data_IF_726581500770
#
_entry.id   IF_726581500770
#
_cell.length_a   1.000
_cell.length_b   1.000
_cell.length_c   1.000
_cell.angle_alpha   90.00
_cell.angle_beta   90.00
_cell.angle_gamma   90.00
#
_symmetry.space_group_name_H-M   'P 1'
#
loop_
_entity.id
_entity.type
_entity.pdbx_description
1 polymer ?
#
# COMPACT_ATOMS: atom_id res chain seq x y z
N UNK A 1 8.77 -14.92 26.74
CA UNK A 1 8.39 -13.77 25.99
C UNK A 1 9.48 -12.61 26.68
N UNK A 2 10.26 -12.54 25.71
CA UNK A 2 10.94 -11.20 25.67
C UNK A 2 10.15 -10.07 25.17
N UNK A 3 10.45 -9.06 25.92
CA UNK A 3 10.05 -7.40 25.32
C UNK A 3 10.65 -6.57 24.81
N UNK A 4 10.34 -5.93 23.84
CA UNK A 4 11.53 -4.78 22.85
C UNK A 4 12.01 -3.64 23.73
N UNK A 5 12.95 -3.25 23.77
CA UNK A 5 13.63 -2.49 24.00
C UNK A 5 12.68 -1.07 23.62
N UNK A 6 12.87 -0.39 25.24
CA UNK A 6 12.30 0.57 24.76
C UNK A 6 12.09 1.75 24.06
N UNK A 7 13.34 2.14 23.40
CA UNK A 7 13.77 2.56 22.34
C UNK A 7 13.19 2.08 20.90
N UNK A 8 13.43 0.89 20.66
CA UNK A 8 12.60 0.48 19.65
C UNK A 8 11.20 0.13 19.86
N UNK A 9 10.50 0.06 20.88
CA UNK A 9 9.10 0.36 20.96
C UNK A 9 8.97 1.79 20.41
N UNK A 10 9.50 2.85 21.07
CA UNK A 10 8.87 4.09 20.25
C UNK A 10 9.00 4.19 19.23
N UNK A 11 9.98 3.69 18.58
CA UNK A 11 10.08 3.93 17.24
C UNK A 11 9.43 3.20 16.52
N UNK A 12 8.84 1.55 16.72
CA UNK A 12 7.89 0.87 16.14
C UNK A 12 6.34 1.28 16.47
N UNK A 13 5.88 2.29 17.61
CA UNK A 13 4.88 2.88 17.92
C UNK A 13 4.66 3.97 16.52
N UNK A 14 5.81 4.64 16.54
CA UNK A 14 5.60 5.65 15.21
C UNK A 14 5.56 5.03 13.50
N UNK A 15 6.40 4.04 13.56
CA UNK A 15 6.06 3.38 12.17
C UNK A 15 5.33 2.59 12.28
N UNK A 16 4.21 2.62 13.13
CA UNK A 16 3.33 1.76 13.19
C UNK A 16 1.98 2.30 12.86
N UNK A 17 2.22 3.88 13.50
CA UNK A 17 1.18 4.92 12.93
C UNK A 17 0.89 5.73 11.73
N UNK A 18 2.50 5.69 11.23
CA UNK A 18 2.81 5.85 10.11
C UNK A 18 2.30 4.96 8.69
N UNK A 19 2.13 3.70 9.01
CA UNK A 19 1.94 2.63 8.03
C UNK A 19 0.26 2.96 8.14
N UNK A 20 -0.70 3.03 9.35
CA UNK A 20 -2.08 3.17 9.11
C UNK A 20 -2.54 4.50 8.48
N UNK A 21 -1.76 5.53 8.63
CA UNK A 21 -1.84 7.45 8.11
C UNK A 21 -2.11 7.36 6.75
N UNK A 22 -3.05 8.22 6.30
CA UNK A 22 -2.98 8.48 5.08
C UNK A 22 -2.00 9.28 4.56
N UNK A 23 -0.94 8.30 3.35
CA UNK A 23 0.17 8.81 2.85
C UNK A 23 0.11 10.07 2.22
N UNK A 24 -0.75 10.95 1.44
CA UNK A 24 -1.19 11.73 1.28
C UNK A 24 -1.43 13.01 2.27
N UNK A 25 -1.37 12.84 3.66
CA UNK A 25 -2.16 13.70 4.68
C UNK A 25 -0.67 14.26 5.39
N UNK A 26 -1.17 15.47 5.81
CA UNK A 26 0.23 16.28 6.91
C UNK A 26 0.83 15.23 7.82
N UNK A 27 -0.05 14.57 8.88
CA UNK A 27 0.13 13.70 9.78
C UNK A 27 1.27 12.51 9.17
N UNK A 28 1.32 12.57 7.99
CA UNK A 28 2.60 11.30 7.41
C UNK A 28 3.83 11.81 7.21
N UNK A 29 3.61 13.06 6.90
CA UNK A 29 4.72 13.77 6.49
C UNK A 29 5.48 13.98 8.03
N UNK A 30 4.51 14.61 9.21
CA UNK A 30 4.97 14.77 10.43
C UNK A 30 5.87 13.19 11.32
N UNK A 31 5.05 12.13 10.42
CA UNK A 31 6.09 10.91 11.13
C UNK A 31 7.11 10.82 10.48
N UNK A 32 7.05 11.05 9.26
CA UNK A 32 8.34 10.70 8.59
C UNK A 32 9.76 11.13 9.10
N UNK A 33 9.19 12.51 9.06
CA UNK A 33 10.43 13.34 10.36
C UNK A 33 10.83 13.17 10.91
N UNK A 34 9.55 12.35 11.99
CA UNK A 34 10.07 12.21 13.21
C UNK A 34 11.03 10.82 13.70
N UNK A 35 10.43 10.08 12.53
CA UNK A 35 10.67 8.49 12.21
C UNK A 35 12.14 8.48 11.58
N UNK A 36 12.90 9.13 10.87
CA UNK A 36 13.87 9.85 10.07
C UNK A 36 15.21 10.92 11.66
N UNK A 37 14.22 10.94 12.15
CA UNK A 37 15.26 12.12 13.05
C UNK A 37 16.15 13.27 11.76
N UNK A 38 15.41 13.15 11.50
CA UNK A 38 15.86 14.88 10.38
C UNK A 38 14.84 16.23 10.68
N UNK A 39 15.99 17.25 10.47
CA UNK A 39 15.46 18.36 10.59
C UNK A 39 15.04 19.51 9.19
N UNK A 40 13.93 20.16 8.93
CA UNK A 40 13.86 20.64 7.50
C UNK A 40 13.36 19.76 6.32
N UNK A 41 13.30 20.60 5.27
CA UNK A 41 13.07 20.21 4.39
C UNK A 41 14.92 18.55 3.83
N UNK A 42 14.36 17.49 3.71
CA UNK A 42 15.82 16.53 3.97
C UNK A 42 15.27 15.59 2.30
N UNK A 43 15.87 15.97 0.87
CA UNK A 43 15.39 15.04 0.22
C UNK A 43 15.91 13.31 -0.41
N UNK A 44 16.63 13.26 1.04
CA UNK A 44 17.09 11.56 1.36
C UNK A 44 15.96 10.86 2.34
N UNK A 45 15.42 11.89 2.83
CA UNK A 45 13.94 11.26 4.34
C UNK A 45 13.08 9.97 3.98
N UNK A 46 13.23 9.66 3.17
CA UNK A 46 12.69 8.21 3.10
C UNK A 46 13.85 7.07 2.85
N UNK A 47 14.83 7.06 2.23
CA UNK A 47 16.09 6.34 2.42
C UNK A 47 16.32 6.38 3.98
N UNK A 48 16.48 7.46 4.53
CA UNK A 48 17.17 7.49 5.92
C UNK A 48 16.54 6.93 6.92
N UNK A 49 14.54 7.02 7.08
CA UNK A 49 14.10 6.64 7.99
C UNK A 49 13.95 4.93 7.51
N UNK A 50 14.16 4.39 6.42
CA UNK A 50 13.93 3.16 6.17
C UNK A 50 15.16 1.90 6.27
N UNK A 51 16.03 2.84 6.24
CA UNK A 51 17.38 2.33 7.04
C UNK A 51 17.92 2.53 8.26
N UNK A 52 17.16 3.21 8.50
CA UNK A 52 17.08 3.15 10.25
C UNK A 52 15.96 1.98 11.09
N UNK A 53 14.61 1.56 10.15
CA UNK A 53 14.02 0.67 10.32
C UNK A 53 14.64 -0.93 10.17
N UNK A 54 15.48 -0.67 9.02
CA UNK A 54 15.97 -1.76 8.43
C UNK A 54 17.22 -1.91 9.82
N UNK A 55 18.33 -1.27 10.03
CA UNK A 55 18.91 -1.31 10.60
C UNK A 55 18.84 -2.07 12.56
N UNK A 56 17.42 -1.16 12.77
CA UNK A 56 17.04 -1.93 13.72
C UNK A 56 16.47 -2.99 13.85
N UNK A 57 15.70 -3.67 13.00
CA UNK A 57 15.19 -5.25 12.76
C UNK A 57 16.34 -5.90 12.60
N UNK A 58 17.71 -5.69 11.86
CA UNK A 58 18.70 -6.50 11.49
C UNK A 58 19.28 -6.71 12.74
N UNK A 59 19.49 -5.51 13.90
CA UNK A 59 20.39 -5.74 15.31
C UNK A 59 19.00 -6.37 16.19
N UNK A 60 18.05 -6.73 16.11
CA UNK A 60 16.94 -7.84 16.59
C UNK A 60 17.16 -9.02 16.51
N UNK A 61 17.00 -9.04 14.96
CA UNK A 61 17.47 -10.74 14.48
C UNK A 61 18.63 -11.40 14.98
N UNK A 62 19.87 -10.69 14.94
CA UNK A 62 20.63 -10.51 15.54
C UNK A 62 20.84 -11.22 16.62
N UNK A 63 20.51 -10.46 17.93
CA UNK A 63 20.06 -11.20 18.85
C UNK A 63 19.17 -12.01 19.44
N UNK A 64 18.33 -12.34 18.55
CA UNK A 64 17.32 -14.37 18.49
C UNK A 64 16.36 -13.92 17.32
N UNK A 65 16.08 -15.15 17.10
CA UNK A 65 14.56 -15.39 16.16
C UNK A 65 13.23 -14.18 16.44
N UNK A 66 13.14 -13.63 15.68
CA UNK A 66 11.67 -13.16 15.46
C UNK A 66 10.82 -13.95 15.13
N UNK A 67 9.98 -13.93 16.14
CA UNK A 67 9.04 -14.88 16.24
C UNK A 67 7.77 -14.63 16.95
N UNK A 68 6.41 -14.69 16.56
CA UNK A 68 5.42 -14.03 17.23
C UNK A 68 5.33 -15.11 18.53
N UNK A 69 5.72 -16.09 18.81
CA UNK A 69 5.78 -16.59 19.83
C UNK A 69 6.65 -15.79 21.25
N UNK A 70 7.75 -15.47 20.55
CA UNK A 70 8.85 -14.61 21.61
C UNK A 70 8.60 -13.41 22.03
N UNK A 71 7.22 -12.69 21.60
CA UNK A 71 6.90 -11.50 21.74
C UNK A 71 5.46 -11.07 22.38
N UNK A 72 5.36 -10.27 23.59
CA UNK A 72 3.98 -10.01 23.74
C UNK A 72 2.90 -9.49 22.61
N UNK A 73 2.12 -9.72 22.55
CA UNK A 73 0.75 -9.65 21.31
C UNK A 73 1.44 -7.85 20.79
N UNK A 74 0.97 -7.11 21.85
CA UNK A 74 1.55 -5.47 21.56
C UNK A 74 3.04 -5.60 21.17
N UNK A 75 3.75 -6.42 21.51
CA UNK A 75 4.88 -5.91 20.97
C UNK A 75 5.24 -6.79 19.48
N UNK A 76 4.93 -7.65 19.60
CA UNK A 76 4.93 -8.42 17.79
C UNK A 76 4.35 -7.57 16.55
N UNK A 77 2.75 -6.96 17.60
CA UNK A 77 2.04 -6.43 16.50
C UNK A 77 2.68 -5.21 15.78
N UNK A 78 4.00 -4.42 16.55
CA UNK A 78 4.67 -3.10 16.20
C UNK A 78 5.56 -3.62 15.47
N UNK A 79 6.40 -4.89 15.78
CA UNK A 79 7.15 -5.43 14.96
C UNK A 79 6.70 -5.74 13.67
N UNK A 80 5.42 -6.34 13.59
CA UNK A 80 5.06 -6.97 12.38
C UNK A 80 4.08 -5.78 11.31
N UNK A 81 4.30 -4.59 11.96
CA UNK A 81 3.89 -3.27 11.13
C UNK A 81 5.09 -2.66 10.80
N UNK A 82 6.44 -2.70 11.66
CA UNK A 82 7.90 -2.22 10.93
C UNK A 82 7.94 -2.93 10.00
N UNK A 83 8.10 -4.55 10.31
CA UNK A 83 8.26 -5.56 8.94
C UNK A 83 7.94 -4.89 7.48
N UNK A 84 6.44 -4.92 7.52
CA UNK A 84 6.04 -4.42 6.66
C UNK A 84 6.27 -3.57 5.99
N UNK A 85 5.76 -2.29 6.72
CA UNK A 85 6.37 -1.08 6.41
C UNK A 85 8.10 -1.10 5.94
N UNK A 86 8.28 -1.94 6.41
CA UNK A 86 10.27 -1.78 5.95
C UNK A 86 10.19 -2.58 4.35
N UNK A 87 9.25 -3.72 4.31
CA UNK A 87 9.58 -4.22 3.10
C UNK A 87 8.39 -3.79 2.17
N UNK A 88 7.77 -2.87 2.84
CA UNK A 88 6.76 -1.89 1.19
C UNK A 88 7.82 -1.06 0.42
N UNK A 89 8.54 -0.33 1.55
CA UNK A 89 9.57 0.60 1.01
C UNK A 89 10.83 0.37 0.47
N UNK A 90 11.18 -0.63 0.70
CA UNK A 90 12.38 -1.57 0.41
C UNK A 90 11.95 -1.78 -0.98
N UNK A 91 10.58 -2.34 -1.87
CA UNK A 91 10.88 -3.03 -2.93
C UNK A 91 9.39 -1.96 -3.96
N UNK A 92 9.91 -0.63 -2.92
CA UNK A 92 8.78 0.35 -3.97
C UNK A 92 9.31 0.58 -5.32
N UNK A 93 10.43 0.88 -5.60
CA UNK A 93 11.00 1.25 -7.12
C UNK A 93 10.49 -0.40 -8.00
N UNK A 94 10.77 -1.51 -7.59
CA UNK A 94 10.51 -2.92 -8.18
C UNK A 94 9.26 -2.86 -8.83
N UNK A 95 8.14 -2.54 -7.61
CA UNK A 95 7.01 -2.73 -7.55
C UNK A 95 6.12 -1.20 -8.77
N UNK A 96 7.27 -0.47 -8.30
CA UNK A 96 7.06 0.74 -9.59
C UNK A 96 6.91 0.05 -11.06
N UNK A 97 7.50 -0.30 -11.39
CA UNK A 97 8.68 -1.16 -12.75
C UNK A 97 7.59 -2.06 -13.10
N UNK A 98 7.07 -3.16 -12.05
CA UNK A 98 5.83 -3.87 -12.14
C UNK A 98 4.40 -3.39 -12.29
N UNK A 99 4.24 -2.29 -12.62
CA UNK A 99 3.17 -1.66 -12.53
C UNK A 99 3.16 -0.97 -13.84
N UNK A 100 4.46 -0.48 -14.76
CA UNK A 100 4.67 0.21 -15.58
C UNK A 100 4.42 -1.42 -16.90
N UNK A 101 5.04 -2.25 -16.18
CA UNK A 101 5.29 -3.66 -17.23
C UNK A 101 3.86 -4.34 -17.60
N UNK A 102 2.82 -4.42 -16.59
CA UNK A 102 1.64 -4.88 -16.55
C UNK A 102 0.71 -3.80 -17.39
N UNK A 103 1.13 -2.19 -17.06
CA UNK A 103 0.43 -1.51 -18.26
C UNK A 103 0.77 -1.57 -19.61
N UNK A 104 1.73 -1.91 -19.88
CA UNK A 104 2.35 -2.39 -21.45
C UNK A 104 2.10 -3.73 -21.82
N UNK A 105 1.65 -5.28 -20.78
CA UNK A 105 0.99 -5.75 -20.88
C UNK A 105 -0.28 -6.09 -20.95
N UNK A 106 -1.12 -5.01 -21.03
CA UNK A 106 -2.57 -4.95 -20.78
C UNK A 106 -3.24 -6.03 -19.84
N UNK A 107 -4.08 -6.97 -20.74
CA UNK A 107 -4.84 -7.58 -19.56
C UNK A 107 -4.23 -9.02 -19.45
N UNK A 108 -3.10 -9.42 -20.15
CA UNK A 108 -2.15 -10.37 -19.30
C UNK A 108 -1.68 -10.21 -18.09
N UNK A 109 -1.66 -10.76 -16.85
CA UNK A 109 -1.29 -10.90 -15.81
C UNK A 109 0.31 -11.30 -15.96
N UNK A 110 1.46 -10.18 -15.24
CA UNK A 110 3.23 -10.23 -15.62
C UNK A 110 3.08 -10.99 -14.68
N UNK A 111 4.57 -12.09 -14.45
CA UNK A 111 5.25 -12.59 -13.35
C UNK A 111 5.98 -11.74 -12.39
N UNK A 112 6.11 -11.98 -11.20
CA UNK A 112 6.49 -11.29 -10.16
C UNK A 112 8.09 -11.61 -9.82
N UNK A 113 9.12 -11.09 -10.08
CA UNK A 113 10.34 -11.69 -10.74
C UNK A 113 10.73 -11.04 -8.77
N UNK A 114 10.27 -10.72 -8.04
CA UNK A 114 10.52 -9.76 -6.93
C UNK A 114 10.01 -10.74 -5.63
N UNK A 115 8.78 -12.12 -6.03
CA UNK A 115 8.05 -12.43 -5.03
C UNK A 115 8.76 -13.59 -4.13
N UNK A 116 9.74 -13.86 -4.57
CA UNK A 116 10.22 -14.79 -4.00
C UNK A 116 11.23 -13.90 -2.73
N UNK A 117 11.91 -12.95 -3.30
CA UNK A 117 12.59 -12.29 -2.25
C UNK A 117 11.66 -11.24 -1.62
N UNK A 118 10.69 -10.99 -1.89
CA UNK A 118 9.72 -10.59 -0.41
C UNK A 118 9.68 -11.46 0.03
N UNK A 119 8.85 -12.52 -0.01
CA UNK A 119 8.13 -13.60 0.38
C UNK A 119 9.48 -14.33 1.54
N UNK A 120 10.71 -14.30 1.27
CA UNK A 120 11.91 -14.72 1.82
C UNK A 120 11.77 -13.85 2.68
N UNK A 121 11.89 -12.30 3.23
CA UNK A 121 12.25 -11.36 4.07
C UNK A 121 11.40 -11.22 5.05
N UNK A 122 9.87 -11.48 4.64
CA UNK A 122 9.07 -11.61 5.31
C UNK A 122 9.10 -12.82 6.30
N UNK A 123 9.34 -14.30 5.83
CA UNK A 123 9.35 -15.07 6.67
C UNK A 123 10.65 -15.32 7.17
N UNK A 124 11.52 -14.96 7.13
CA UNK A 124 12.87 -14.97 7.96
C UNK A 124 12.42 -14.07 9.26
N UNK A 125 11.46 -13.25 8.90
CA UNK A 125 11.34 -12.30 10.10
C UNK A 125 10.04 -12.41 11.00
N UNK A 126 9.60 -13.48 10.88
CA UNK A 126 8.94 -14.96 11.82
C UNK A 126 7.41 -14.94 11.24
N UNK A 127 7.13 -14.13 9.91
CA UNK A 127 5.59 -14.17 9.25
C UNK A 127 5.64 -15.34 8.73
N UNK A 128 4.81 -16.30 8.97
CA UNK A 128 4.19 -17.72 8.07
C UNK A 128 3.96 -17.39 6.44
N UNK A 129 4.07 -18.52 6.29
CA UNK A 129 3.91 -18.03 4.85
C UNK A 129 2.90 -17.59 4.55
N UNK A 130 1.79 -18.04 4.65
CA UNK A 130 0.25 -17.72 4.16
C UNK A 130 -0.08 -16.27 4.42
N UNK A 131 0.16 -16.02 5.89
CA UNK A 131 0.74 -14.42 6.00
C UNK A 131 0.94 -13.93 5.17
N UNK A 132 2.60 -13.90 4.97
CA UNK A 132 3.21 -13.94 3.97
C UNK A 132 3.04 -13.25 2.22
N UNK A 133 2.36 -14.26 2.09
CA UNK A 133 1.27 -14.29 0.67
C UNK A 133 0.21 -13.66 0.61
N UNK A 134 -0.27 -13.22 1.70
CA UNK A 134 -1.55 -12.21 1.49
C UNK A 134 -1.36 -11.09 2.08
N UNK A 135 -0.10 -10.66 2.61
CA UNK A 135 0.73 -9.18 2.81
C UNK A 135 0.99 -8.88 1.50
N UNK A 136 1.92 -9.82 0.88
CA UNK A 136 2.58 -9.55 -0.72
C UNK A 136 1.32 -8.92 -1.53
N UNK A 137 0.14 -9.90 -1.07
CA UNK A 137 -1.04 -9.05 -2.11
C UNK A 137 -1.36 -7.61 -1.87
N UNK A 138 -1.57 -7.31 -0.36
CA UNK A 138 -1.96 -6.17 0.02
C UNK A 138 -0.49 -4.88 -0.06
N UNK A 139 0.46 -5.63 0.14
CA UNK A 139 1.62 -4.29 -0.60
C UNK A 139 1.52 -4.11 -2.19
N UNK A 140 1.16 -4.88 -2.88
CA UNK A 140 1.00 -4.75 -4.38
C UNK A 140 -0.41 -3.79 -4.48
N UNK A 141 -1.78 -3.82 -3.63
CA UNK A 141 -2.61 -3.25 -3.77
C UNK A 141 -1.98 -1.40 -3.14
N UNK A 142 -1.64 -1.44 -2.10
CA UNK A 142 -0.95 0.17 -1.21
C UNK A 142 -0.31 0.36 -2.35
N UNK A 143 0.78 -0.13 -3.03
CA UNK A 143 1.49 0.48 -3.85
C UNK A 143 0.99 0.87 -5.06
N UNK A 144 0.19 -0.06 -5.68
CA UNK A 144 -0.62 0.37 -6.96
C UNK A 144 -1.59 1.77 -6.98
N UNK A 145 -2.38 1.72 -5.49
CA UNK A 145 -3.48 2.91 -5.35
C UNK A 145 -2.50 4.27 -4.89
N UNK A 146 -1.34 4.20 -4.19
CA UNK A 146 -0.12 5.40 -4.26
C UNK A 146 0.32 5.57 -5.33
N UNK A 147 0.51 4.51 -6.58
CA UNK A 147 1.22 5.03 -7.73
C UNK A 147 0.42 5.92 -8.38
N UNK A 148 -0.91 5.33 -8.34
CA UNK A 148 -1.80 6.05 -9.46
C UNK A 148 -2.51 7.51 -8.83
N UNK A 149 -2.99 7.90 -7.73
CA UNK A 149 -3.27 8.84 -7.07
C UNK A 149 -2.22 9.91 -7.43
N UNK A 150 -0.53 9.12 -7.23
CA UNK A 150 0.33 10.24 -6.84
C UNK A 150 0.87 10.70 -8.49
N UNK A 151 0.71 9.82 -9.29
CA UNK A 151 1.23 10.05 -10.65
C UNK A 151 -0.06 10.55 -11.64
N UNK A 152 -1.04 10.44 -11.07
CA UNK A 152 -2.52 10.39 -12.06
C UNK A 152 -3.02 11.94 -11.67
N UNK A 153 -2.89 12.33 -10.77
CA UNK A 153 -3.22 13.35 -10.24
C UNK A 153 -2.06 15.13 -10.56
N UNK A 154 -2.07 15.94 -11.13
CA UNK A 154 -1.25 16.64 -11.04
C UNK A 154 -2.07 17.78 -10.59
N UNK A 155 -0.32 18.13 -9.84
CA UNK A 155 -0.42 19.56 -9.01
C UNK A 155 -0.32 19.75 -7.42
N UNK A 156 0.15 20.45 -7.04
CA UNK A 156 0.82 20.03 -5.24
C UNK A 156 0.07 21.42 -4.23
N UNK A 157 -0.88 21.73 -4.64
CA UNK A 157 -1.94 22.77 -4.01
C UNK A 157 -2.78 22.09 -2.94
N UNK A 158 -3.16 22.80 -1.97
CA UNK A 158 -3.63 22.03 -0.74
C UNK A 158 -5.26 21.26 -1.20
N UNK A 159 -5.54 21.64 -2.67
CA UNK A 159 -6.69 20.90 -3.19
C UNK A 159 -6.65 19.96 -3.72
N UNK A 160 -5.49 19.84 -3.96
CA UNK A 160 -5.10 18.14 -4.98
C UNK A 160 -4.04 17.72 -3.13
N UNK A 161 -3.83 18.00 -2.82
CA UNK A 161 -3.25 17.36 -1.81
C UNK A 161 -4.81 16.58 -0.68
N UNK A 162 -5.80 17.46 -0.49
CA UNK A 162 -7.29 16.55 0.13
C UNK A 162 -7.80 15.57 -0.76
N UNK A 163 -7.65 16.13 -2.35
CA UNK A 163 -8.06 15.31 -3.33
C UNK A 163 -7.53 14.06 -3.04
N UNK A 164 -6.15 13.72 -3.38
CA UNK A 164 -5.28 13.23 -3.08
C UNK A 164 -5.26 11.47 -1.77
N UNK A 165 -5.90 12.77 -0.46
CA UNK A 165 -6.33 11.81 0.76
C UNK A 165 -7.65 11.18 0.51
N UNK A 166 -8.71 12.05 0.20
CA UNK A 166 -10.13 11.23 -0.22
C UNK A 166 -10.11 10.48 -1.21
N UNK A 167 -9.38 10.43 -2.08
CA UNK A 167 -9.36 9.16 -3.19
C UNK A 167 -8.59 7.93 -2.27
N UNK A 168 -7.55 7.85 -1.22
CA UNK A 168 -6.99 6.98 -0.63
C UNK A 168 -7.85 6.53 0.07
N UNK A 169 -8.69 7.26 0.94
CA UNK A 169 -9.66 7.04 1.51
C UNK A 169 -10.64 6.17 1.07
N UNK A 170 -11.43 6.96 0.05
CA UNK A 170 -12.04 5.82 -0.75
C UNK A 170 -12.29 4.34 -1.34
N UNK A 171 -10.43 3.88 -1.41
CA UNK A 171 -9.89 2.60 -1.98
C UNK A 171 -9.72 2.31 -0.88
N UNK A 172 -9.70 2.65 0.42
CA UNK A 172 -9.12 1.54 1.77
C UNK A 172 -9.78 1.95 3.04
N UNK A 173 -11.15 2.78 2.94
CA UNK A 173 -11.47 3.60 4.11
C UNK A 173 -10.51 4.57 5.02
N UNK A 174 -10.92 5.20 6.15
CA UNK A 174 -9.86 5.81 7.17
C UNK A 174 -9.34 4.33 8.15
N UNK A 175 -9.92 3.11 7.89
CA UNK A 175 -9.21 2.66 8.59
C UNK A 175 -8.75 1.45 8.44
N UNK A 176 -7.07 1.68 7.68
CA UNK A 176 -6.82 0.72 7.00
C UNK A 176 -6.20 -0.56 7.21
N UNK A 177 -6.73 -1.03 8.94
CA UNK A 177 -6.29 -1.90 9.22
C UNK A 177 -7.80 -3.04 9.45
N UNK A 178 -8.61 -2.29 9.47
CA UNK A 178 -10.28 -3.27 9.45
C UNK A 178 -9.76 -3.12 7.55
N UNK A 179 -9.61 -2.46 6.75
CA UNK A 179 -9.97 -2.93 5.42
C UNK A 179 -9.36 -3.89 4.88
N UNK A 180 -8.20 -4.04 5.89
CA UNK A 180 -7.12 -5.53 5.46
C UNK A 180 -7.58 -6.28 5.44
N UNK A 181 -8.22 -6.46 7.14
CA UNK A 181 -8.76 -7.44 8.00
C UNK A 181 -10.13 -8.05 7.09
N UNK A 182 -10.79 -7.24 6.81
CA UNK A 182 -12.66 -7.59 6.36
C UNK A 182 -13.67 -7.02 5.50
N UNK A 183 -12.81 -5.65 4.57
CA UNK A 183 -13.17 -5.11 3.61
C UNK A 183 -12.47 -5.07 2.26
N UNK A 184 -11.21 -5.57 2.06
CA UNK A 184 -10.94 -5.92 0.71
C UNK A 184 -11.03 -6.27 -0.25
N UNK A 185 -12.10 -7.26 -0.09
CA UNK A 185 -13.38 -8.25 -0.99
C UNK A 185 -14.20 -7.75 -1.27
N UNK A 186 -14.69 -6.50 -0.48
CA UNK A 186 -16.05 -5.83 -0.08
C UNK A 186 -16.22 -4.40 -0.54
N UNK A 187 -15.24 -3.58 -1.18
CA UNK A 187 -15.17 -2.42 -1.57
C UNK A 187 -15.64 -1.87 -3.01
N UNK A 188 -15.72 -3.12 -3.55
CA UNK A 188 -16.35 -2.89 -4.81
C UNK A 188 -18.25 -3.20 -5.12
N UNK A 189 -18.67 -3.37 -3.60
CA UNK A 189 -19.90 -3.22 -3.64
C UNK A 189 -20.72 -1.71 -3.54
N UNK A 190 -19.74 -0.87 -3.37
CA UNK A 190 -19.79 0.62 -3.01
C UNK A 190 -19.92 1.78 -4.08
N UNK A 191 -21.00 2.28 -4.73
CA UNK A 191 -20.80 3.05 -5.68
C UNK A 191 -20.00 4.36 -5.25
N UNK A 192 -19.21 4.93 -5.79
CA UNK A 192 -18.42 6.23 -6.20
C UNK A 192 -18.87 7.36 -6.90
N UNK A 193 -19.18 8.35 -6.35
CA UNK A 193 -19.62 9.53 -6.97
C UNK A 193 -19.13 10.90 -6.93
N UNK A 194 -18.00 11.04 -8.18
CA UNK A 194 -17.23 12.18 -8.00
C UNK A 194 -17.88 13.06 -9.08
N UNK A 195 -18.10 14.44 -8.17
CA UNK A 195 -18.66 15.16 -8.68
C UNK A 195 -17.68 16.41 -8.92
N UNK A 196 -17.98 17.48 -9.82
CA UNK A 196 -17.01 18.76 -10.26
C UNK A 196 -16.76 19.33 -11.55
N UNK A 197 -16.97 20.55 -12.14
CA UNK A 197 -16.71 20.88 -13.40
C UNK A 197 -15.94 19.87 -14.66
N UNK A 198 -16.14 20.22 -15.81
CA UNK A 198 -15.54 20.06 -16.63
C UNK A 198 -14.13 20.17 -16.67
N UNK A 199 -13.11 18.93 -16.89
CA UNK A 199 -11.67 19.29 -17.11
C UNK A 199 -10.68 19.37 -15.86
N UNK A 200 -12.00 19.38 -14.08
CA UNK A 200 -11.01 18.62 -12.87
C UNK A 200 -10.30 17.68 -12.79
N UNK A 201 -10.39 16.71 -13.57
CA UNK A 201 -9.69 15.58 -13.17
C UNK A 201 -10.51 14.04 -12.90
N UNK A 202 -11.67 14.52 -13.02
CA UNK A 202 -12.92 13.29 -12.24
C UNK A 202 -12.20 11.96 -13.08
N UNK A 203 -12.10 11.95 -14.39
CA UNK A 203 -11.79 11.17 -14.89
C UNK A 203 -10.17 10.22 -14.91
N UNK A 204 -9.35 11.01 -14.25
CA UNK A 204 -8.13 10.72 -13.46
C UNK A 204 -8.61 9.90 -12.51
N UNK A 205 -9.22 10.57 -11.43
CA UNK A 205 -9.58 9.62 -9.92
C UNK A 205 -10.15 8.48 -10.54
N UNK A 206 -11.75 8.36 -11.36
CA UNK A 206 -12.04 7.59 -11.18
C UNK A 206 -11.05 6.23 -11.98
N UNK A 207 -10.30 6.36 -12.92
CA UNK A 207 -8.67 5.10 -13.22
C UNK A 207 -8.24 5.27 -11.70
N UNK A 208 -7.82 6.30 -11.26
CA UNK A 208 -6.92 5.74 -9.78
C UNK A 208 -7.31 5.09 -9.35
N UNK A 209 -8.91 5.12 -8.74
CA UNK A 209 -9.64 4.08 -7.65
C UNK A 209 -10.04 2.89 -8.74
N UNK A 210 -10.55 2.38 -9.83
CA UNK A 210 -10.44 1.86 -10.37
C UNK A 210 -9.37 0.79 -10.79
N UNK A 211 -7.98 1.58 -11.17
CA UNK A 211 -6.60 0.33 -10.86
C UNK A 211 -6.78 0.03 -9.25
N UNK A 212 -7.06 0.49 -8.56
CA UNK A 212 -6.22 0.17 -7.11
C UNK A 212 -7.34 -1.32 -6.16
N UNK A 213 -8.05 -1.85 -6.94
CA UNK A 213 -9.26 -3.03 -6.47
C UNK A 213 -7.91 -4.14 -6.16
N UNK A 214 -8.50 -5.02 -5.11
CA UNK A 214 -7.60 -5.57 -4.33
C UNK A 214 -7.10 -7.22 -5.70
N UNK A 215 -6.22 -7.36 -5.80
CA UNK A 215 -5.79 -8.62 -6.30
C UNK A 215 -4.87 -10.16 -5.60
N UNK A 216 -5.55 -11.13 -5.88
CA UNK A 216 -5.00 -12.46 -5.09
C UNK A 216 -3.33 -12.58 -6.04
N UNK A 217 -2.46 -12.85 -4.77
CA UNK A 217 -1.11 -13.58 -5.15
C UNK A 217 -1.47 -15.25 -5.39
N UNK A 218 -1.38 -15.51 -6.52
CA UNK A 218 -0.74 -16.87 -6.63
C UNK A 218 0.14 -17.52 -6.35
N UNK A 219 0.67 -18.41 -5.68
CA UNK A 219 1.78 -18.76 -5.08
C UNK A 219 2.15 -19.85 -5.94
N UNK A 220 1.16 -20.72 -6.76
CA UNK A 220 1.71 -21.55 -7.27
C UNK A 220 2.35 -21.32 -8.87
N UNK A 221 1.94 -20.23 -9.62
CA UNK A 221 1.83 -19.35 -10.55
C UNK A 221 3.16 -18.97 -10.73
N UNK A 222 3.38 -17.94 -9.57
CA UNK A 222 4.06 -16.86 -8.92
C UNK A 222 3.99 -15.17 -9.36
N UNK A 223 2.39 -15.14 -9.78
CA UNK A 223 1.68 -14.01 -10.33
C UNK A 223 0.83 -13.33 -9.63
N UNK A 224 0.21 -12.40 -9.72
CA UNK A 224 -1.23 -12.15 -9.39
C UNK A 224 -2.39 -12.65 -10.13
N UNK A 225 -3.29 -13.11 -9.43
CA UNK A 225 -4.62 -13.85 -9.93
C UNK A 225 -5.00 -13.20 -11.40
N UNK A 226 -5.18 -11.87 -11.65
CA UNK A 226 -5.72 -11.05 -12.41
C UNK A 226 -4.64 -9.46 -12.93
N UNK A 227 -5.27 -8.82 -14.21
CA UNK A 227 -4.59 -7.89 -14.35
C UNK A 227 -5.08 -6.61 -13.73
N UNK A 228 -4.57 -5.69 -12.87
CA UNK A 228 -5.31 -4.98 -12.84
C UNK A 228 -5.97 -3.56 -13.64
N UNK A 229 -5.39 -4.14 -14.96
CA UNK A 229 -5.94 -3.38 -16.20
C UNK A 229 -7.29 -3.63 -16.56
N UNK A 230 -7.50 -4.77 -16.33
CA UNK A 230 -8.99 -5.59 -16.27
C UNK A 230 -10.34 -4.81 -15.33
N UNK A 231 -9.82 -4.15 -14.27
CA UNK A 231 -10.22 -4.03 -13.18
C UNK A 231 -10.94 -2.53 -13.60
N UNK A 232 -10.17 -1.90 -14.00
CA UNK A 232 -11.29 -0.57 -14.66
C UNK A 232 -11.44 -0.52 -16.22
N UNK A 233 -12.74 -0.41 -16.22
CA UNK A 233 -13.75 -0.46 -17.44
C UNK A 233 -14.02 1.30 -17.59
N UNK A 234 -13.13 1.92 -18.96
CA UNK A 234 -13.97 3.24 -18.96
C UNK A 234 -15.22 3.14 -19.82
N UNK A 235 -16.33 3.32 -19.22
CA UNK A 235 -17.72 3.10 -20.56
C UNK A 235 -18.02 4.42 -20.05
N UNK A 236 -18.20 5.19 -21.20
CA UNK A 236 -19.15 6.29 -21.97
C UNK A 236 -20.94 5.77 -21.92
N UNK A 237 -21.36 6.33 -21.02
CA UNK A 237 -22.60 5.55 -21.00
C UNK A 237 -23.40 6.39 -22.62
N UNK A 238 -23.30 7.47 -23.13
CA UNK A 238 -23.99 8.09 -24.31
C UNK A 238 -23.37 7.82 -24.77
N UNK A 239 -22.51 6.48 -25.47
CA UNK A 239 -21.92 5.89 -26.68
C UNK A 239 -23.10 4.58 -26.74
N UNK A 240 -23.44 4.23 -25.62
CA UNK A 240 -24.96 2.98 -25.49
C UNK A 240 -26.02 3.49 -26.34
N UNK A 241 -26.55 2.60 -27.08
CA UNK A 241 -28.06 2.78 -27.25
C UNK A 241 -28.87 3.00 -26.01
N UNK A 242 -29.74 3.90 -25.66
CA UNK A 242 -30.78 3.88 -24.20
C UNK A 242 -31.33 2.91 -24.33
N UNK A 243 -31.82 1.71 -25.34
CA UNK A 243 -32.43 0.56 -24.85
C UNK A 243 -31.44 -0.24 -24.38
N UNK A 244 -29.96 -0.45 -23.99
CA UNK A 244 -29.35 -0.93 -23.26
C UNK A 244 -28.88 -0.59 -21.90
N UNK A 245 -29.27 0.72 -21.84
CA UNK A 245 -29.24 1.23 -20.50
C UNK A 245 -30.22 0.93 -19.43
N UNK A 246 -30.51 -0.56 -18.36
CA UNK A 246 -31.23 -0.56 -17.87
C UNK A 246 -32.26 0.21 -17.19
N UNK A 247 -32.83 0.93 -17.12
CA UNK A 247 -33.59 1.86 -16.28
C UNK A 247 -34.08 1.29 -14.80
N UNK A 248 -32.80 1.49 -13.74
CA UNK A 248 -33.33 1.79 -12.40
C UNK A 248 -34.20 2.73 -11.81
#
# INVERSE_FOLDING_TARGET
>A
MQRLPAQDRELFELVSRAAFVNPFGDERDALDIRIAQTEGDDPDLLNRLVRRIEGRLSALEEKGDLTPDAFPHDDWRLLEHAILFEAFHRFAERLDALIEEQLAAGEEPVEIDIAAAVLSRLTSRGLDRAHACRMLAFIWQLRRAYYFIASGLTGVSPSMRRLREAIWNDVFTHDLERYERTLHDRLEDFSVILRGETGTGKGAAAAAIGRSGFVPFDEDRGRFASSFTELFVPINLSQFPESLIESE
#
